data_IF_855255342356
#
_entry.id   IF_855255342356
#
_cell.length_a   1.000
_cell.length_b   1.000
_cell.length_c   1.000
_cell.angle_alpha   90.00
_cell.angle_beta   90.00
_cell.angle_gamma   90.00
#
_symmetry.space_group_name_H-M   'P 1'
#
loop_
_entity.id
_entity.type
_entity.pdbx_description
1 polymer ?
#
# COMPACT_ATOMS: atom_id res chain seq x y z
N UNK A 1 -13.55 21.87 19.72
CA UNK A 1 -12.03 21.79 19.45
C UNK A 1 -11.99 20.66 18.92
N UNK A 2 -12.21 20.31 17.98
CA UNK A 2 -11.64 18.93 17.27
C UNK A 2 -9.97 18.21 17.43
N UNK A 3 -9.69 16.95 18.12
CA UNK A 3 -8.43 16.85 18.22
C UNK A 3 -8.03 16.63 17.24
N UNK A 4 -7.21 17.40 16.61
CA UNK A 4 -5.66 16.66 15.33
C UNK A 4 -5.35 15.92 15.96
N UNK A 5 -5.68 14.22 16.29
CA UNK A 5 -5.36 13.39 16.72
C UNK A 5 -3.78 12.87 15.69
N UNK A 6 -3.06 13.77 15.61
CA UNK A 6 -1.53 14.42 14.63
C UNK A 6 -0.65 14.23 15.85
N UNK A 7 0.40 12.90 15.29
CA UNK A 7 1.64 13.03 16.00
C UNK A 7 2.29 14.12 16.20
N UNK A 8 3.02 14.38 17.75
CA UNK A 8 3.39 15.20 17.90
C UNK A 8 5.01 15.66 17.21
N UNK A 9 5.92 14.78 16.72
CA UNK A 9 6.85 14.97 15.97
C UNK A 9 7.37 14.48 14.91
N UNK A 10 8.08 14.43 14.35
CA UNK A 10 8.71 13.60 13.23
C UNK A 10 9.69 11.95 13.91
N UNK A 11 10.18 12.73 14.78
CA UNK A 11 10.81 11.98 15.56
C UNK A 11 9.81 10.49 16.31
N UNK A 12 8.78 10.54 16.73
CA UNK A 12 7.63 10.07 16.94
C UNK A 12 7.11 9.30 16.08
N UNK A 13 6.43 9.92 14.96
CA UNK A 13 6.28 9.02 13.54
C UNK A 13 7.12 7.68 13.56
N UNK A 14 8.66 7.93 13.18
CA UNK A 14 9.64 7.39 13.01
C UNK A 14 9.17 5.93 14.61
N UNK A 15 9.73 6.36 15.75
CA UNK A 15 9.31 5.38 16.66
C UNK A 15 8.07 4.66 16.73
N UNK A 16 6.88 5.15 16.36
CA UNK A 16 5.76 4.28 16.03
C UNK A 16 5.56 3.71 15.30
N UNK A 17 6.04 3.71 14.19
CA UNK A 17 5.95 3.05 12.79
C UNK A 17 6.80 1.71 13.26
N UNK A 18 7.98 1.89 13.79
CA UNK A 18 9.14 0.65 14.05
C UNK A 18 8.53 0.01 15.29
N UNK A 19 7.52 0.16 15.82
CA UNK A 19 6.87 -0.79 16.52
C UNK A 19 6.12 -1.66 16.01
N UNK A 20 5.55 -1.15 14.75
CA UNK A 20 4.94 -2.35 13.64
C UNK A 20 5.55 -3.02 12.81
N UNK A 21 6.82 -2.47 13.09
CA UNK A 21 8.05 -3.69 11.93
C UNK A 21 8.26 -2.87 10.78
N UNK A 22 7.80 -1.40 10.44
CA UNK A 22 7.85 0.01 9.82
C UNK A 22 8.93 0.56 9.70
N UNK A 23 10.18 0.35 9.59
CA UNK A 23 11.44 1.31 9.39
C UNK A 23 11.15 2.05 8.66
N UNK A 24 11.10 3.47 8.46
CA UNK A 24 11.31 4.30 7.75
C UNK A 24 12.17 5.33 8.05
N UNK A 25 12.91 5.72 6.76
CA UNK A 25 13.78 7.33 6.87
C UNK A 25 13.00 8.36 7.44
N UNK A 26 14.38 9.37 7.56
CA UNK A 26 13.30 11.00 8.32
C UNK A 26 12.96 11.50 7.29
N UNK A 27 12.61 11.65 6.00
CA UNK A 27 12.25 11.87 4.52
C UNK A 27 10.88 11.70 4.84
N UNK A 28 10.78 9.85 4.71
CA UNK A 28 9.19 9.81 4.23
C UNK A 28 8.18 10.08 5.97
N UNK A 29 9.15 10.00 6.93
CA UNK A 29 8.58 10.09 8.29
C UNK A 29 8.25 11.53 8.63
N UNK A 30 8.87 12.82 7.86
CA UNK A 30 8.40 13.91 7.26
C UNK A 30 7.20 14.29 6.98
N UNK A 31 7.16 13.79 5.58
CA UNK A 31 6.14 13.84 4.81
C UNK A 31 4.92 13.31 5.39
N UNK A 32 4.81 12.23 6.43
CA UNK A 32 3.85 11.09 6.73
C UNK A 32 2.98 12.63 7.71
N UNK A 33 4.29 12.66 8.75
CA UNK A 33 4.01 14.41 9.99
C UNK A 33 3.08 15.58 9.36
N UNK A 34 3.49 15.36 8.19
CA UNK A 34 3.18 16.78 7.61
C UNK A 34 1.64 16.63 7.12
N UNK A 35 1.38 15.31 6.06
CA UNK A 35 -0.01 14.71 5.80
C UNK A 35 -0.80 15.24 7.26
N UNK A 36 -0.30 14.40 8.05
CA UNK A 36 -1.31 14.40 9.21
C UNK A 36 -2.14 15.94 9.35
N UNK A 37 -0.85 16.43 9.63
CA UNK A 37 -0.89 17.69 10.40
C UNK A 37 -1.30 18.74 9.66
N UNK A 38 -1.10 18.92 7.81
CA UNK A 38 -1.98 19.58 7.14
C UNK A 38 -3.52 19.16 6.40
N UNK A 39 -3.04 17.69 6.39
CA UNK A 39 -4.62 17.25 5.82
C UNK A 39 -4.72 17.31 4.51
N UNK A 40 -3.22 16.88 4.04
CA UNK A 40 -3.12 16.59 2.75
C UNK A 40 -2.95 15.08 2.58
N UNK A 41 -3.52 14.44 1.32
CA UNK A 41 -2.97 13.01 0.70
C UNK A 41 -1.78 13.23 0.30
N UNK A 42 -1.15 11.85 1.20
CA UNK A 42 0.17 11.14 0.46
C UNK A 42 0.30 10.18 -1.00
N UNK A 43 1.69 10.91 -1.69
CA UNK A 43 1.56 10.55 -3.04
C UNK A 43 2.84 9.58 -2.95
N UNK A 44 2.82 8.29 -2.65
CA UNK A 44 3.82 7.27 -2.76
C UNK A 44 4.62 6.80 -3.91
N UNK A 45 5.06 7.62 -4.79
CA UNK A 45 5.86 6.94 -6.12
C UNK A 45 7.23 6.25 -5.30
N UNK A 46 7.90 4.95 -6.35
CA UNK A 46 8.85 4.11 -6.28
C UNK A 46 9.13 2.63 -6.73
N UNK A 47 9.65 2.05 -6.63
CA UNK A 47 10.42 0.82 -7.02
C UNK A 47 9.36 -0.18 -6.48
N UNK A 48 9.14 -1.48 -6.85
CA UNK A 48 8.05 -2.19 -6.45
C UNK A 48 8.83 -3.40 -5.59
N UNK A 49 8.27 -3.46 -4.06
CA UNK A 49 8.40 -4.30 -3.04
C UNK A 49 9.46 -3.26 -1.90
N UNK A 50 9.59 -1.71 -2.14
CA UNK A 50 9.98 -0.80 -1.42
C UNK A 50 9.06 -0.51 0.14
N UNK A 51 8.06 -0.90 0.09
CA UNK A 51 7.12 -1.05 1.11
C UNK A 51 6.11 0.14 1.38
N UNK A 52 6.13 0.82 0.17
CA UNK A 52 4.39 1.56 0.11
C UNK A 52 3.10 1.43 0.28
N UNK A 53 2.54 0.29 0.08
CA UNK A 53 1.48 -0.31 0.35
C UNK A 53 0.95 -0.50 2.32
N UNK A 54 2.41 -0.95 2.26
CA UNK A 54 2.93 -1.56 3.93
C UNK A 54 2.48 -0.11 4.96
N UNK A 55 2.68 0.68 4.73
CA UNK A 55 2.97 2.16 5.32
C UNK A 55 1.45 2.39 5.38
N UNK A 56 0.48 2.27 4.94
CA UNK A 56 -1.01 2.23 4.97
C UNK A 56 -1.51 1.45 6.22
N UNK A 57 -0.88 -0.03 6.34
CA UNK A 57 -1.00 -0.81 7.05
C UNK A 57 -0.44 -0.58 9.09
N UNK A 58 1.04 -0.33 8.39
CA UNK A 58 1.69 0.31 10.10
C UNK A 58 0.69 1.40 10.27
N UNK A 59 0.18 2.58 9.98
CA UNK A 59 -0.46 3.67 10.62
C UNK A 59 -1.78 3.36 10.58
N UNK A 60 -2.68 2.30 10.36
CA UNK A 60 -3.53 1.91 10.48
C UNK A 60 -3.32 0.94 12.10
N UNK A 61 -2.29 0.47 12.09
CA UNK A 61 -2.17 -0.78 13.73
C UNK A 61 -1.41 0.39 14.46
N UNK A 62 -1.33 1.34 14.33
CA UNK A 62 -0.54 2.32 15.38
C UNK A 62 -1.63 3.76 15.37
N UNK A 63 -2.38 3.99 14.87
CA UNK A 63 -3.50 4.81 14.83
C UNK A 63 -5.25 3.89 15.70
N UNK A 64 -5.00 2.55 15.44
CA UNK A 64 -6.36 2.39 15.36
C UNK A 64 -7.49 2.69 14.50
N UNK A 65 -7.43 2.69 13.43
CA UNK A 65 -7.88 4.01 12.54
C UNK A 65 -8.28 2.33 11.31
N UNK A 66 -9.65 2.06 11.12
CA UNK A 66 -10.06 1.21 9.88
C UNK A 66 -8.73 1.61 8.12
N UNK A 67 -8.57 0.47 7.85
CA UNK A 67 -7.94 0.45 6.67
C UNK A 67 -9.17 0.32 5.83
N UNK A 68 -8.83 1.08 4.74
CA UNK A 68 -9.57 0.73 3.37
C UNK A 68 -9.12 0.34 2.32
N UNK A 69 -9.43 -0.15 1.71
CA UNK A 69 -8.27 -0.26 0.35
C UNK A 69 -8.80 -0.53 -0.24
N UNK A 70 -9.10 0.39 -1.59
CA UNK A 70 -9.02 0.79 -3.57
C UNK A 70 -8.16 0.42 -3.84
N UNK A 71 -8.06 -0.70 -4.43
CA UNK A 71 -6.87 -1.43 -5.33
C UNK A 71 -7.61 -0.74 -6.66
N UNK A 72 -6.09 -0.52 -7.56
CA UNK A 72 -6.29 0.14 -8.69
C UNK A 72 -5.92 -1.14 -10.13
N UNK A 73 -6.82 -0.82 -10.84
CA UNK A 73 -6.49 -1.38 -11.89
C UNK A 73 -6.89 -1.32 -13.58
N UNK A 74 -6.69 -1.21 -14.80
CA UNK A 74 -7.43 -0.81 -15.71
C UNK A 74 -8.88 -1.42 -15.86
N UNK A 75 -9.63 -0.40 -16.21
CA UNK A 75 -11.03 -0.49 -16.51
C UNK A 75 -11.78 -0.30 -15.32
N UNK A 76 -11.29 -0.16 -13.98
CA UNK A 76 -12.20 0.34 -12.89
C UNK A 76 -12.56 1.41 -12.94
N UNK A 77 -14.01 1.42 -12.69
CA UNK A 77 -15.04 2.60 -12.81
C UNK A 77 -15.51 3.01 -11.32
N UNK A 78 -16.52 4.00 -11.89
CA UNK A 78 -17.01 4.81 -9.82
C UNK A 78 -18.02 3.89 -9.63
N UNK A 79 -18.81 2.97 -9.94
CA UNK A 79 -19.40 1.84 -9.66
C UNK A 79 -18.84 1.07 -8.58
N UNK A 80 -17.60 0.76 -8.97
CA UNK A 80 -16.89 -0.17 -8.26
C UNK A 80 -16.42 0.35 -7.34
N UNK A 81 -15.55 1.46 -7.42
CA UNK A 81 -15.16 2.41 -6.45
C UNK A 81 -15.89 2.81 -5.54
N UNK A 82 -16.85 3.54 -5.21
CA UNK A 82 -17.99 4.48 -4.45
C UNK A 82 -19.12 3.35 -4.33
N UNK A 83 -20.37 3.10 -5.19
CA UNK A 83 -21.05 2.48 -4.51
C UNK A 83 -21.87 1.54 -6.01
N UNK A 84 -22.35 0.76 -5.70
CA UNK A 84 -23.73 0.20 -6.58
C UNK A 84 -24.95 -0.49 -5.63
N UNK A 85 -25.73 -0.03 -7.01
CA UNK A 85 -27.44 -0.34 -6.21
C UNK A 85 -27.64 -1.76 -6.17
N UNK A 86 -27.85 -2.63 -5.23
CA UNK A 86 -28.49 -3.98 -5.00
C UNK A 86 -29.66 -4.38 -5.80
N UNK A 87 -29.99 -4.05 -7.39
CA UNK A 87 -31.04 -4.46 -7.83
C UNK A 87 -31.93 -5.44 -7.39
N UNK A 88 -30.85 -6.59 -7.43
CA UNK A 88 -31.51 -8.07 -6.70
C UNK A 88 -32.83 -7.40 -5.80
N UNK A 89 -32.29 -7.24 -4.77
CA UNK A 89 -32.65 -6.87 -3.66
C UNK A 89 -34.24 -5.92 -3.67
N UNK A 90 -33.90 -4.79 -4.17
CA UNK A 90 -34.64 -3.71 -5.00
C UNK A 90 -36.05 -4.86 -5.97
N UNK A 91 -35.40 -5.34 -6.38
CA UNK A 91 -36.78 -6.05 -7.21
C UNK A 91 -37.13 -7.02 -6.25
N UNK A 92 -36.91 -7.71 -5.19
CA UNK A 92 -37.28 -8.34 -4.39
C UNK A 92 -38.86 -7.46 -3.55
N UNK A 93 -38.12 -6.46 -2.83
CA UNK A 93 -38.82 -5.76 -2.59
C UNK A 93 -40.01 -5.13 -2.86
N UNK A 94 -39.67 -4.75 -4.63
CA UNK A 94 -40.78 -4.30 -5.01
C UNK A 94 -41.89 -4.91 -5.77
N UNK A 95 -41.89 -6.63 -5.64
CA UNK A 95 -42.49 -8.00 -5.88
C UNK A 95 -43.53 -7.64 -4.57
N UNK A 96 -42.83 -7.68 -3.71
CA UNK A 96 -43.02 -8.17 -1.99
C UNK A 96 -44.51 -6.94 -2.29
N UNK A 97 -43.72 -5.89 -1.98
CA UNK A 97 -44.69 -4.66 -2.02
C UNK A 97 -46.17 -4.44 -3.21
N UNK A 98 -46.26 -4.77 -4.37
CA UNK A 98 -46.89 -5.29 -5.17
C UNK A 98 -47.64 -6.33 -4.93
N UNK A 99 -47.33 -7.17 -4.12
CA UNK A 99 -48.05 -8.77 -3.67
C UNK A 99 -49.19 -8.30 -2.76
N UNK A 100 -48.61 -6.93 -1.28
CA UNK A 100 -49.00 -7.06 -0.24
C UNK A 100 -50.26 -6.19 -0.43
N UNK A 101 -50.43 -5.26 -1.78
CA UNK A 101 -51.16 -4.38 -2.25
C UNK A 101 -51.31 -2.72 -1.75
N UNK A 102 -50.13 -2.89 -0.88
CA UNK A 102 -49.16 -1.74 -0.83
C UNK A 102 -48.01 -0.74 -1.11
N UNK A 103 -48.77 0.04 -2.33
CA UNK A 103 -47.69 0.76 -3.12
C UNK A 103 -48.49 2.16 -3.56
N UNK A 104 -47.91 2.69 -2.84
CA UNK A 104 -48.02 4.26 -3.04
C UNK A 104 -45.99 4.84 -3.32
N UNK A 105 -46.52 4.68 -5.08
CA UNK A 105 -45.44 4.38 -5.92
C UNK A 105 -43.91 5.43 -5.36
N UNK A 106 -44.44 6.74 -4.82
CA UNK A 106 -43.80 7.68 -4.58
C UNK A 106 -42.63 6.98 -3.10
N UNK A 107 -43.24 6.51 -2.05
CA UNK A 107 -42.62 5.74 -1.11
C UNK A 107 -41.64 4.89 -1.06
N UNK A 108 -42.09 4.15 -2.14
CA UNK A 108 -41.85 2.81 -2.99
C UNK A 108 -40.68 3.09 -3.43
N UNK A 109 -39.94 4.17 -4.62
CA UNK A 109 -39.34 4.97 -5.11
C UNK A 109 -38.31 5.66 -3.87
N UNK A 110 -38.54 6.33 -3.09
CA UNK A 110 -37.74 6.39 -2.03
C UNK A 110 -37.21 5.60 -1.08
N UNK A 111 -37.70 4.24 -0.91
CA UNK A 111 -37.46 3.24 -0.01
C UNK A 111 -36.08 2.18 -1.04
N UNK A 112 -36.26 2.02 -2.39
CA UNK A 112 -35.10 1.80 -3.14
C UNK A 112 -34.15 2.15 -3.45
N UNK A 113 -34.25 3.80 -3.63
CA UNK A 113 -33.05 4.76 -3.47
C UNK A 113 -32.31 4.66 -1.86
N UNK A 114 -32.65 3.99 -1.08
CA UNK A 114 -32.04 4.31 0.30
C UNK A 114 -30.78 3.35 0.62
N UNK A 115 -30.41 4.18 1.67
CA UNK A 115 -29.37 2.72 2.43
C UNK A 115 -29.17 2.02 2.38
N UNK A 116 -30.23 1.02 2.44
CA UNK A 116 -30.43 -0.76 2.77
C UNK A 116 -29.96 -1.13 1.37
N UNK A 117 -30.36 -0.67 0.25
CA UNK A 117 -29.98 -1.19 -1.24
C UNK A 117 -28.87 -0.66 -1.56
N UNK A 118 -28.04 0.23 -0.92
CA UNK A 118 -26.59 0.64 -1.45
C UNK A 118 -25.42 -0.11 -0.81
N UNK A 119 -24.73 -0.88 -1.76
CA UNK A 119 -23.50 -1.81 -1.37
C UNK A 119 -22.65 -0.45 -1.54
N UNK A 120 -21.95 -0.09 -0.71
CA UNK A 120 -20.81 0.93 -0.33
C UNK A 120 -19.73 0.36 -0.52
N UNK A 121 -18.79 0.39 -1.50
CA UNK A 121 -17.57 0.32 -2.25
C UNK A 121 -16.09 1.65 -1.58
N UNK A 122 -15.30 0.91 -1.43
CA UNK A 122 -14.28 1.55 -0.65
C UNK A 122 -13.89 3.06 -0.18
N UNK A 123 -14.33 4.10 -1.91
CA UNK A 123 -14.46 5.31 -1.45
C UNK A 123 -15.53 6.38 -0.31
N UNK A 124 -16.95 5.33 -0.89
CA UNK A 124 -18.12 5.55 0.05
C UNK A 124 -17.61 5.36 1.44
N UNK A 125 -17.35 4.16 1.48
CA UNK A 125 -16.85 3.61 3.01
C UNK A 125 -15.71 4.66 3.84
N UNK A 126 -14.88 5.21 2.86
CA UNK A 126 -14.15 6.45 3.25
C UNK A 126 -14.77 7.56 3.93
N UNK A 127 -15.89 7.89 3.60
CA UNK A 127 -16.62 8.87 3.95
C UNK A 127 -17.44 8.72 4.64
N UNK A 128 -17.70 7.60 5.17
CA UNK A 128 -18.76 7.66 6.33
C UNK A 128 -17.97 7.73 7.74
N UNK A 129 -19.33 8.32 8.93
CA UNK A 129 -18.49 8.14 9.89
C UNK A 129 -18.15 6.29 10.82
N UNK A 130 -16.91 6.29 11.95
CA UNK A 130 -16.75 5.62 11.76
C UNK A 130 -16.02 5.37 13.43
N UNK A 131 -16.33 4.82 14.16
CA UNK A 131 -16.67 4.79 15.67
C UNK A 131 -14.62 5.22 16.20
N UNK A 132 -14.07 4.64 15.34
CA UNK A 132 -12.38 4.35 15.68
C UNK A 132 -11.68 5.98 14.92
N UNK A 133 -12.71 6.68 14.33
CA UNK A 133 -12.65 7.95 14.11
C UNK A 133 -12.41 7.79 12.17
N UNK A 134 -11.82 8.57 11.34
CA UNK A 134 -11.43 9.43 10.03
C UNK A 134 -10.30 7.74 9.59
N UNK A 135 -11.15 7.14 8.76
CA UNK A 135 -10.23 6.22 8.13
C UNK A 135 -8.77 5.87 7.67
N UNK A 136 -7.86 5.23 7.37
CA UNK A 136 -6.85 5.00 6.44
C UNK A 136 -7.37 4.70 5.34
N UNK A 137 -7.64 5.64 4.09
CA UNK A 137 -7.96 5.33 2.61
C UNK A 137 -6.29 4.84 1.79
N UNK A 138 -6.18 3.99 1.26
CA UNK A 138 -5.46 3.46 0.71
C UNK A 138 -5.54 3.37 -0.78
N UNK A 139 -5.46 3.84 -1.42
CA UNK A 139 -5.75 3.64 -3.34
C UNK A 139 -4.41 3.29 -3.63
N UNK A 140 -4.20 1.59 -3.67
CA UNK A 140 -3.00 1.26 -3.94
C UNK A 140 -2.73 1.39 -5.90
N UNK A 141 -1.81 1.06 -6.15
CA UNK A 141 -1.42 1.10 -7.93
C UNK A 141 -2.01 2.43 -8.84
N UNK A 142 -2.35 3.66 -7.99
CA UNK A 142 -3.16 4.59 -9.09
C UNK A 142 -2.73 4.21 -10.81
N UNK A 143 -1.48 4.35 -10.98
CA UNK A 143 -1.11 4.26 -11.83
C UNK A 143 -1.79 3.18 -13.13
N UNK A 144 -2.14 2.40 -12.96
CA UNK A 144 -3.09 0.74 -13.62
C UNK A 144 -4.24 1.75 -13.53
N UNK A 145 -5.05 2.86 -13.54
CA UNK A 145 -6.12 3.18 -13.81
C UNK A 145 -6.30 4.18 -15.56
N UNK A 146 -7.76 4.38 -15.63
CA UNK A 146 -7.25 5.33 -16.47
C UNK A 146 -7.47 6.90 -16.20
N UNK A 147 -7.22 7.49 -17.34
CA UNK A 147 -7.47 8.87 -17.18
C UNK A 147 -9.22 9.97 -16.39
N UNK A 148 -9.98 9.14 -17.03
CA UNK A 148 -11.14 9.28 -16.46
C UNK A 148 -11.74 9.12 -14.74
N UNK A 149 -11.15 8.12 -14.30
CA UNK A 149 -10.86 7.23 -13.36
C UNK A 149 -9.80 8.60 -12.39
N UNK A 150 -8.73 8.80 -12.31
CA UNK A 150 -8.03 9.69 -12.12
C UNK A 150 -8.91 11.31 -11.88
N UNK A 151 -9.18 11.87 -12.68
CA UNK A 151 -10.08 12.42 -12.99
C UNK A 151 -11.42 13.09 -11.75
N UNK A 152 -12.25 11.19 -11.68
CA UNK A 152 -12.97 11.46 -10.25
C UNK A 152 -12.74 11.28 -9.17
N UNK A 153 -11.47 10.69 -9.06
CA UNK A 153 -10.80 10.95 -7.55
C UNK A 153 -10.44 12.53 -7.00
N UNK A 154 -10.48 13.23 -7.83
CA UNK A 154 -10.12 14.90 -7.61
C UNK A 154 -11.44 15.35 -6.50
N UNK A 155 -12.42 15.07 -6.40
CA UNK A 155 -13.53 15.26 -5.58
C UNK A 155 -13.14 14.66 -4.62
N UNK A 156 -12.87 13.59 -4.08
CA UNK A 156 -12.81 12.64 -2.77
C UNK A 156 -11.42 13.29 -2.54
N UNK A 157 -10.42 13.56 -2.99
CA UNK A 157 -9.21 14.03 -2.52
C UNK A 157 -9.10 15.91 -1.95
N UNK A 158 -10.00 16.27 -2.48
CA UNK A 158 -9.85 17.64 -2.35
C UNK A 158 -10.98 17.99 -1.22
N UNK A 159 -12.03 17.64 -1.64
CA UNK A 159 -13.26 17.88 -0.73
C UNK A 159 -13.98 16.37 0.25
N UNK A 160 -12.53 15.16 0.40
CA UNK A 160 -13.33 14.47 1.23
C UNK A 160 -14.69 13.89 0.88
N UNK A 161 -15.43 13.84 -0.44
CA UNK A 161 -16.22 13.69 -0.72
C UNK A 161 -16.50 12.71 -1.88
N UNK A 162 -18.02 12.31 -1.81
CA UNK A 162 -18.18 11.47 -3.11
C UNK A 162 -19.75 12.06 -3.34
N UNK A 163 -19.83 12.24 -4.64
CA UNK A 163 -21.16 12.17 -5.22
C UNK A 163 -22.24 11.29 -5.86
N UNK A 164 -23.44 11.00 -5.14
CA UNK A 164 -24.01 9.36 -5.72
C UNK A 164 -25.31 10.25 -6.58
N UNK A 165 -25.37 10.43 -7.61
CA UNK A 165 -26.90 10.72 -8.09
C UNK A 165 -27.83 11.01 -7.47
N UNK A 166 -28.30 10.06 -6.99
CA UNK A 166 -29.49 9.88 -6.86
C UNK A 166 -29.57 10.22 -4.90
N UNK A 167 -28.65 10.58 -4.49
CA UNK A 167 -28.44 10.93 -2.89
C UNK A 167 -27.90 12.28 -2.82
N UNK A 168 -27.26 12.72 -3.69
CA UNK A 168 -26.73 14.02 -3.51
C UNK A 168 -25.12 13.55 -3.19
N UNK A 169 -24.22 14.57 -2.77
CA UNK A 169 -23.26 14.79 -2.12
C UNK A 169 -22.89 14.14 -0.46
N UNK A 170 -22.10 13.58 -0.19
CA UNK A 170 -21.83 12.85 0.81
C UNK A 170 -20.41 12.70 1.28
N UNK A 171 -20.54 13.72 2.02
CA UNK A 171 -18.91 14.39 2.43
C UNK A 171 -18.66 13.77 4.11
N UNK A 172 -17.13 13.18 4.33
CA UNK A 172 -16.48 12.80 5.26
C UNK A 172 -16.61 13.98 6.66
N UNK A 173 -17.45 13.65 7.73
CA UNK A 173 -17.12 14.32 8.77
C UNK A 173 -15.58 14.97 8.91
N UNK A 174 -15.05 14.10 8.83
CA UNK A 174 -13.86 14.09 9.00
C UNK A 174 -12.55 13.69 8.49
N UNK A 175 -11.81 14.34 7.71
CA UNK A 175 -11.09 13.82 6.68
C UNK A 175 -10.45 12.56 6.94
N UNK A 176 -10.26 11.55 5.54
CA UNK A 176 -9.68 10.38 6.24
C UNK A 176 -8.30 10.60 5.75
N UNK A 177 -7.48 10.06 6.42
CA UNK A 177 -5.81 10.01 6.55
C UNK A 177 -5.74 9.05 5.07
N UNK A 178 -5.05 9.78 3.60
CA UNK A 178 -5.04 8.96 2.28
C UNK A 178 -3.92 8.86 2.36
N UNK A 179 -3.28 7.63 1.49
CA UNK A 179 -2.10 7.25 0.52
C UNK A 179 -3.13 6.78 -0.16
N UNK A 180 -2.01 7.44 -1.76
CA UNK A 180 -1.79 6.91 -2.76
C UNK A 180 -0.53 6.38 -3.42
N UNK A 181 -0.58 5.15 -3.75
CA UNK A 181 0.72 4.18 -4.32
C UNK A 181 0.80 4.65 -6.12
N UNK A 182 2.20 4.39 -6.18
CA UNK A 182 2.44 4.39 -7.86
C UNK A 182 3.55 3.59 -7.64
N UNK A 183 3.64 2.02 -8.98
CA UNK A 183 5.15 1.72 -9.02
C UNK A 183 5.29 2.30 -10.34
N UNK A 184 4.97 3.61 -10.99
CA UNK A 184 5.06 3.97 -12.29
C UNK A 184 5.15 3.75 -13.09
N UNK A 185 4.47 2.91 -13.49
CA UNK A 185 4.22 2.13 -15.03
C UNK A 185 3.38 2.79 -15.87
N UNK A 186 2.83 3.54 -15.64
CA UNK A 186 3.02 4.73 -16.60
C UNK A 186 2.59 6.44 -15.67
N UNK A 187 2.37 7.16 -16.25
CA UNK A 187 2.60 8.93 -15.59
C UNK A 187 0.97 8.89 -14.94
N UNK A 188 0.75 8.91 -13.52
CA UNK A 188 -0.12 9.68 -12.83
C UNK A 188 -0.38 11.08 -13.66
N UNK A 189 -2.10 11.78 -13.62
CA UNK A 189 -1.65 12.88 -13.90
C UNK A 189 -1.75 14.21 -12.63
N UNK A 190 -0.84 14.83 -13.81
CA UNK A 190 -0.45 16.15 -12.74
C UNK A 190 -1.89 16.80 -11.85
N UNK A 191 -2.70 16.96 -12.21
CA UNK A 191 -3.97 17.16 -11.58
C UNK A 191 -4.01 16.25 -9.84
N UNK A 192 -3.58 15.35 -9.74
CA UNK A 192 -3.85 13.99 -8.55
C UNK A 192 -2.19 14.71 -8.16
N UNK A 193 -1.22 14.62 -8.51
CA UNK A 193 0.03 15.17 -8.10
C UNK A 193 0.47 16.38 -7.20
N UNK A 194 -0.78 17.40 -7.56
CA UNK A 194 -0.57 18.56 -7.33
C UNK A 194 -1.70 18.49 -5.88
N UNK A 195 -2.85 17.62 -5.83
CA UNK A 195 -3.58 17.70 -4.49
C UNK A 195 -2.78 17.20 -3.26
N UNK A 196 -1.58 16.33 -3.63
CA UNK A 196 -1.03 15.22 -2.82
C UNK A 196 0.49 16.28 -2.24
N UNK A 197 0.94 15.35 -1.03
CA UNK A 197 2.19 15.84 -0.69
C UNK A 197 3.19 14.54 -1.46
N UNK A 198 4.06 15.03 -2.27
CA UNK A 198 4.75 13.69 -2.77
C UNK A 198 5.96 13.71 -2.16
N UNK A 199 6.42 11.76 -2.19
CA UNK A 199 7.29 11.11 -1.57
C UNK A 199 7.99 10.10 -2.44
N UNK A 200 9.38 9.83 -2.93
CA UNK A 200 10.16 9.23 -3.39
C UNK A 200 10.44 7.88 -2.77
N UNK A 201 9.88 6.84 -2.95
CA UNK A 201 10.30 5.70 -1.86
C UNK A 201 11.71 4.92 -2.68
N UNK A 202 12.59 4.71 -2.36
CA UNK A 202 13.71 4.23 -2.89
C UNK A 202 13.95 2.92 -2.27
N UNK A 203 14.91 2.13 -2.54
CA UNK A 203 15.34 1.21 -2.11
C UNK A 203 16.47 1.37 -1.00
N UNK A 204 16.09 1.16 0.18
CA UNK A 204 17.52 1.64 1.23
C UNK A 204 18.45 1.29 1.18
N UNK A 205 19.55 2.10 1.87
CA UNK A 205 20.77 1.96 2.60
C UNK A 205 20.63 1.13 3.12
N UNK A 206 21.93 0.06 3.06
CA UNK A 206 22.29 -1.09 3.86
C UNK A 206 21.90 -1.66 5.29
N UNK A 207 22.11 -0.24 6.34
CA UNK A 207 22.02 -0.31 7.44
C UNK A 207 20.43 -0.34 7.77
N UNK A 208 19.69 0.19 7.00
CA UNK A 208 18.43 0.37 6.84
C UNK A 208 17.33 -0.39 6.56
N UNK A 209 18.12 -1.31 5.30
CA UNK A 209 17.73 -2.84 4.65
C UNK A 209 17.50 -3.30 5.98
N UNK A 210 19.00 -3.97 6.48
CA UNK A 210 18.83 -4.66 8.03
C UNK A 210 18.40 -4.46 9.12
N UNK A 211 18.02 -3.51 9.23
CA UNK A 211 17.01 -3.00 10.61
C UNK A 211 15.67 -3.52 10.04
N UNK A 212 15.10 -3.49 8.79
CA UNK A 212 13.75 -4.07 8.01
C UNK A 212 13.74 -5.42 8.45
N UNK A 213 14.81 -5.88 7.82
CA UNK A 213 14.96 -7.43 7.73
C UNK A 213 14.52 -8.08 8.99
N UNK A 214 15.62 -7.52 10.67
CA UNK A 214 15.52 -7.90 11.54
C UNK A 214 14.19 -7.68 12.26
N UNK A 215 13.46 -6.24 12.10
CA UNK A 215 12.21 -6.21 12.23
C UNK A 215 11.50 -7.60 11.90
N UNK A 216 11.18 -7.89 10.84
CA UNK A 216 10.38 -9.07 10.01
C UNK A 216 11.06 -10.59 9.96
N UNK A 217 12.19 -10.96 10.48
CA UNK A 217 12.38 -11.83 10.69
C UNK A 217 13.84 -12.00 11.48
N UNK A 218 13.31 -11.83 13.12
CA UNK A 218 14.01 -11.37 14.31
C UNK A 218 14.54 -13.06 14.40
N UNK A 219 14.08 -14.10 13.79
CA UNK A 219 14.83 -15.15 14.49
C UNK A 219 15.90 -15.93 13.37
N UNK A 220 16.51 -14.41 12.13
CA UNK A 220 17.35 -15.22 11.46
C UNK A 220 18.90 -14.61 12.19
N UNK A 221 19.67 -15.70 12.18
CA UNK A 221 20.76 -15.07 12.64
C UNK A 221 21.60 -13.75 12.15
N UNK A 222 22.43 -13.27 13.11
CA UNK A 222 22.59 -11.58 12.68
C UNK A 222 23.74 -11.66 10.92
N UNK A 223 24.39 -12.54 11.28
CA UNK A 223 25.50 -12.91 10.05
C UNK A 223 24.46 -13.30 8.77
N UNK A 224 23.48 -13.95 8.78
CA UNK A 224 22.86 -14.38 7.86
C UNK A 224 22.07 -13.28 7.15
N UNK A 225 21.42 -12.22 7.80
CA UNK A 225 20.42 -10.84 8.08
C UNK A 225 21.90 -10.38 7.41
N UNK A 226 23.07 -9.73 7.34
CA UNK A 226 24.23 -9.23 7.06
C UNK A 226 24.17 -9.75 5.60
N UNK A 227 25.23 -10.66 5.40
CA UNK A 227 25.00 -11.41 4.29
C UNK A 227 23.81 -11.48 3.25
N UNK A 228 22.37 -11.68 3.84
CA UNK A 228 21.44 -11.54 2.55
C UNK A 228 21.14 -9.93 2.32
N UNK A 229 21.53 -9.33 2.92
CA UNK A 229 21.09 -7.81 2.56
C UNK A 229 22.50 -7.06 1.09
N UNK A 230 23.29 -7.62 2.10
CA UNK A 230 24.65 -7.12 0.74
C UNK A 230 24.35 -8.25 -0.17
N UNK A 231 24.13 -9.71 -0.46
CA UNK A 231 23.99 -10.10 -1.58
C UNK A 231 22.83 -9.22 -2.09
N UNK A 232 21.45 -9.14 -1.96
CA UNK A 232 20.94 -8.28 -2.66
C UNK A 232 21.05 -7.26 -2.84
N UNK A 233 21.88 -6.48 -2.72
CA UNK A 233 22.37 -5.03 -3.03
C UNK A 233 23.10 -5.13 -3.62
N UNK A 234 24.17 -6.11 -4.17
CA UNK A 234 24.99 -6.14 -5.25
C UNK A 234 24.19 -7.28 -5.90
N UNK A 235 23.10 -7.24 -6.01
CA UNK A 235 22.30 -8.02 -7.13
C UNK A 235 21.57 -7.00 -7.97
N UNK A 236 21.30 -5.88 -7.12
CA UNK A 236 20.64 -4.44 -7.53
C UNK A 236 21.11 -4.04 -8.24
N UNK A 237 22.91 -4.21 -8.51
CA UNK A 237 23.89 -3.28 -9.30
C UNK A 237 23.70 -4.03 -10.19
N UNK A 238 23.72 -5.32 -10.57
CA UNK A 238 23.92 -6.40 -12.09
C UNK A 238 22.71 -5.74 -12.49
N UNK A 239 22.41 -6.07 -14.23
CA UNK A 239 22.05 -6.03 -15.24
C UNK A 239 21.20 -6.78 -15.07
N UNK A 240 19.92 -6.76 -14.11
CA UNK A 240 18.48 -7.97 -14.24
C UNK A 240 17.71 -6.92 -15.00
N UNK A 241 16.70 -7.36 -15.45
CA UNK A 241 15.60 -7.53 -16.12
C UNK A 241 14.51 -6.81 -14.83
N UNK A 242 14.58 -7.16 -13.37
CA UNK A 242 13.83 -7.02 -12.32
C UNK A 242 14.27 -7.11 -10.96
N UNK A 243 14.98 -6.28 -10.95
CA UNK A 243 15.75 -5.92 -9.35
C UNK A 243 14.74 -6.15 -8.62
N UNK A 244 15.43 -7.48 -7.45
CA UNK A 244 14.59 -7.44 -6.40
C UNK A 244 14.59 -6.30 -5.41
N UNK A 245 13.23 -6.10 -4.73
CA UNK A 245 13.02 -5.29 -3.93
C UNK A 245 13.03 -5.91 -2.43
N UNK A 246 12.54 -5.16 -1.25
CA UNK A 246 12.70 -5.72 0.02
C UNK A 246 11.93 -6.52 0.39
N UNK A 247 10.50 -6.46 -0.27
CA UNK A 247 10.24 -7.76 0.16
C UNK A 247 10.12 -9.03 -0.38
N UNK A 248 10.89 -9.04 -1.57
CA UNK A 248 11.86 -10.11 -1.93
C UNK A 248 13.09 -10.61 -1.24
N UNK A 249 13.75 -9.90 -0.59
CA UNK A 249 14.69 -9.26 0.86
C UNK A 249 14.28 -10.66 1.98
N UNK A 250 13.18 -10.16 2.20
CA UNK A 250 12.33 -10.86 3.26
C UNK A 250 11.91 -11.94 3.10
N UNK A 251 10.98 -12.06 1.98
CA UNK A 251 11.05 -13.70 1.69
C UNK A 251 11.89 -14.57 1.38
N UNK A 252 12.96 -14.02 1.13
CA UNK A 252 14.42 -15.28 0.61
C UNK A 252 14.88 -15.22 2.19
N UNK A 253 14.81 -14.47 3.29
CA UNK A 253 15.41 -14.59 4.62
C UNK A 253 14.26 -15.67 5.21
N UNK A 254 13.09 -15.77 5.10
CA UNK A 254 12.51 -16.66 5.61
C UNK A 254 12.49 -17.89 5.11
N UNK A 255 12.56 -18.36 4.10
CA UNK A 255 13.18 -19.56 2.59
C UNK A 255 14.12 -19.95 3.72
N UNK A 256 15.18 -19.32 3.77
CA UNK A 256 16.73 -19.75 4.10
C UNK A 256 16.72 -20.10 6.01
N UNK A 257 15.16 -19.13 6.60
CA UNK A 257 15.35 -19.88 7.84
C UNK A 257 14.67 -20.59 7.92
N UNK A 258 13.80 -21.44 7.03
CA UNK A 258 13.08 -22.52 7.04
C UNK A 258 13.70 -23.88 6.15
N UNK A 259 14.83 -23.42 6.11
CA UNK A 259 16.13 -24.35 5.39
C UNK A 259 17.52 -24.43 6.87
N UNK A 260 16.90 -24.37 7.70
CA UNK A 260 18.14 -23.85 8.94
C UNK A 260 19.51 -23.35 8.57
N UNK A 261 19.92 -22.39 7.62
CA UNK A 261 20.50 -21.99 6.67
C UNK A 261 21.21 -20.86 8.36
N UNK A 262 22.16 -20.59 8.64
CA UNK A 262 22.95 -19.66 9.00
C UNK A 262 24.15 -19.05 8.32
N UNK A 263 24.42 -19.14 7.39
CA UNK A 263 24.89 -18.39 6.49
C UNK A 263 25.43 -18.96 5.22
N UNK A 264 25.31 -17.56 3.94
CA UNK A 264 25.30 -18.10 2.73
C UNK A 264 26.21 -18.89 1.95
N UNK A 265 25.90 -19.82 1.09
CA UNK A 265 26.95 -20.20 0.78
C UNK A 265 26.44 -20.22 -0.92
N UNK A 266 27.62 -20.83 -1.89
CA UNK A 266 27.31 -20.88 -3.35
C UNK A 266 25.90 -21.78 -4.23
N UNK A 267 26.19 -22.56 -3.23
CA UNK A 267 24.83 -24.03 -3.30
C UNK A 267 23.64 -23.74 -3.07
N UNK A 268 23.47 -23.32 -1.70
CA UNK A 268 22.18 -22.46 -1.09
C UNK A 268 21.85 -21.41 -2.11
N UNK A 269 22.78 -20.53 -1.83
CA UNK A 269 22.25 -19.35 -3.27
C UNK A 269 21.70 -19.44 -4.73
N UNK A 270 22.36 -20.78 -5.02
CA UNK A 270 21.72 -21.51 -6.40
C UNK A 270 20.51 -21.70 -6.19
N UNK A 271 20.29 -23.08 -4.88
CA UNK A 271 19.15 -23.66 -4.63
C UNK A 271 18.11 -22.63 -4.77
N UNK A 272 18.29 -21.36 -4.06
CA UNK A 272 16.99 -20.82 -3.43
C UNK A 272 16.96 -19.47 -4.13
N UNK A 273 17.69 -18.80 -5.25
CA UNK A 273 17.59 -18.05 -6.45
C UNK A 273 16.01 -17.65 -6.62
N UNK A 274 14.88 -18.52 -6.82
CA UNK A 274 14.09 -18.35 -7.26
C UNK A 274 12.85 -17.88 -6.17
N UNK A 275 13.40 -17.61 -5.00
CA UNK A 275 12.88 -16.53 -3.86
C UNK A 275 13.23 -15.42 -3.93
N UNK A 276 14.25 -14.72 -4.30
CA UNK A 276 14.63 -13.39 -5.11
C UNK A 276 14.39 -13.11 -6.12
N UNK A 277 14.45 -14.28 -7.64
CA UNK A 277 14.64 -13.46 -9.06
C UNK A 277 12.93 -14.14 -9.62
N UNK A 278 12.54 -14.08 -10.65
CA UNK A 278 11.12 -14.47 -11.04
C UNK A 278 11.65 -14.55 -12.17
N UNK A 279 12.27 -14.37 -12.74
CA UNK A 279 12.72 -14.49 -14.50
C UNK A 279 13.85 -15.32 -14.84
N UNK A 280 13.50 -16.13 -15.87
CA UNK A 280 14.16 -17.50 -16.40
C UNK A 280 16.06 -16.71 -16.24
N UNK A 281 15.68 -15.53 -17.67
CA UNK A 281 16.92 -15.44 -17.78
C UNK A 281 17.94 -14.56 -16.62
N UNK A 282 17.14 -13.83 -15.77
CA UNK A 282 17.66 -13.35 -14.67
C UNK A 282 18.51 -14.46 -13.60
N UNK A 283 18.08 -15.66 -13.65
CA UNK A 283 17.99 -16.80 -12.76
C UNK A 283 19.13 -17.84 -13.79
N UNK A 284 19.05 -17.31 -15.09
CA UNK A 284 20.21 -18.32 -15.88
C UNK A 284 21.70 -17.20 -15.76
N UNK A 285 21.79 -16.02 -15.56
CA UNK A 285 22.94 -15.38 -15.78
C UNK A 285 23.28 -15.76 -14.22
N UNK A 286 22.58 -16.30 -12.96
CA UNK A 286 23.67 -16.04 -11.87
C UNK A 286 23.96 -17.30 -11.96
N UNK A 287 23.60 -18.71 -12.59
CA UNK A 287 23.99 -19.99 -12.40
C UNK A 287 26.00 -19.99 -12.71
N UNK A 288 26.39 -20.70 -11.90
CA UNK A 288 27.73 -20.98 -12.09
C UNK A 288 28.26 -19.88 -10.65
N UNK A 289 29.69 -19.67 -11.65
CA UNK A 289 30.36 -18.57 -11.04
C UNK A 289 29.80 -17.20 -10.34
N UNK A 290 28.69 -16.89 -10.81
CA UNK A 290 28.93 -15.68 -10.50
C UNK A 290 27.98 -15.45 -9.20
N UNK A 291 26.89 -16.15 -8.62
CA UNK A 291 26.25 -16.48 -7.64
C UNK A 291 27.26 -16.05 -6.40
N UNK A 292 28.83 -17.30 -6.98
CA UNK A 292 29.92 -17.20 -5.94
C UNK A 292 30.91 -15.87 -5.97
N UNK A 293 30.62 -15.25 -6.87
CA UNK A 293 31.64 -13.72 -7.36
C UNK A 293 30.86 -12.93 -6.75
N UNK A 294 29.20 -12.31 -6.74
CA UNK A 294 28.47 -11.70 -5.94
C UNK A 294 28.59 -11.93 -4.45
N UNK A 295 28.48 -13.27 -4.15
CA UNK A 295 28.72 -13.44 -2.88
C UNK A 295 29.93 -12.90 -1.91
N UNK A 296 31.10 -13.16 -2.97
CA UNK A 296 32.66 -12.73 -2.23
C UNK A 296 32.62 -11.66 -2.32
N UNK A 297 31.63 -10.88 -3.01
CA UNK A 297 32.34 -9.22 -3.28
C UNK A 297 31.38 -8.52 -2.25
N UNK A 298 30.23 -9.37 -1.89
CA UNK A 298 29.37 -8.89 -1.13
C UNK A 298 29.75 -8.58 0.40
N UNK A 299 30.59 -9.88 0.97
CA UNK A 299 31.26 -10.10 1.72
C UNK A 299 32.18 -9.18 2.38
N UNK A 300 33.32 -8.87 1.26
CA UNK A 300 34.53 -8.02 0.93
C UNK A 300 33.81 -6.81 1.99
N UNK A 301 32.55 -6.34 1.30
CA UNK A 301 31.44 -4.65 1.46
C UNK A 301 31.33 -5.23 2.93
N UNK A 302 30.85 -6.11 3.36
CA UNK A 302 30.62 -6.06 4.99
C UNK A 302 31.90 -6.18 5.71
N UNK A 303 33.23 -6.63 5.36
CA UNK A 303 34.44 -6.43 6.18
C UNK A 303 34.84 -5.39 6.19
N UNK A 304 34.36 -3.93 4.98
CA UNK A 304 35.38 -2.70 4.68
C UNK A 304 34.03 -1.88 5.96
N UNK A 305 33.16 -2.35 6.64
CA UNK A 305 31.90 -1.95 7.14
C UNK A 305 32.25 -1.75 8.61
#
# INVERSE_FOLDING_TARGET
MSSRSGFSSIDEVQSILSETGYVCGRALATVVFLAGRIGRPLFLEGEAGVGKTEIAKALSAVTGRRLIRLQCYEGLDAASAVYEWNFAAQMVAIRTAEASGQADRRSLQAELFSTEYLIERPLLQAMRPDDAGAPILLIDEVDRTDEPFEAFLLEALSEFQVTIPELGPIKAPEPPTVILTSNRTREVHDALKRRCLYHWVDYPEFDRELEILQARVPDAAQRLSREVVAFVQALRSEDLFKKPGVAETIDWAHCLLALDVVSLSPEVIADTLGAILKYQDDIAKLHGSEAKRILDAARTTLEDM
#
